data_IF_288270397521
#
_entry.id   IF_288270397521
#
_cell.length_a   1.000
_cell.length_b   1.000
_cell.length_c   1.000
_cell.angle_alpha   90.00
_cell.angle_beta   90.00
_cell.angle_gamma   90.00
#
_symmetry.space_group_name_H-M   'P 1'
#
loop_
_entity.id
_entity.type
_entity.pdbx_description
1 polymer ?
#
# COMPACT_ATOMS: atom_id res chain seq x y z
N UNK A 1 28.69 -0.02 -4.35
CA UNK A 1 27.91 0.51 -3.18
C UNK A 1 26.38 1.35 -4.12
N UNK A 2 25.63 1.39 -2.54
CA UNK A 2 24.19 2.30 -3.09
C UNK A 2 24.62 2.94 -2.24
N UNK A 3 23.99 4.12 -3.10
CA UNK A 3 23.75 5.53 -2.71
C UNK A 3 21.97 5.84 -1.86
N UNK A 4 21.97 4.75 -1.44
CA UNK A 4 20.06 4.74 -1.10
C UNK A 4 20.17 5.30 0.36
N UNK A 5 19.25 6.28 0.57
CA UNK A 5 18.80 6.76 1.56
C UNK A 5 18.38 6.26 3.32
N UNK A 6 17.74 4.99 2.69
CA UNK A 6 16.96 4.30 3.93
C UNK A 6 17.73 2.63 3.49
N UNK A 7 17.88 1.68 4.72
CA UNK A 7 18.01 0.55 4.79
C UNK A 7 16.92 -0.69 4.64
N UNK A 8 16.13 -0.23 4.84
CA UNK A 8 14.67 -0.19 4.21
C UNK A 8 13.27 0.19 5.08
N UNK A 9 12.49 0.24 3.83
CA UNK A 9 11.79 1.17 3.97
C UNK A 9 9.95 0.18 3.31
N UNK A 10 8.98 0.49 3.47
CA UNK A 10 7.51 -0.18 3.47
C UNK A 10 6.82 1.06 3.35
N UNK A 11 6.09 0.37 1.90
CA UNK A 11 4.69 1.12 1.18
C UNK A 11 3.59 0.37 1.35
N UNK A 12 2.73 0.43 2.21
CA UNK A 12 0.93 -0.23 1.99
C UNK A 12 -0.16 0.08 1.72
N UNK A 13 -0.99 -0.40 1.73
CA UNK A 13 -2.23 -0.11 1.24
C UNK A 13 -3.04 -1.28 0.71
N UNK A 14 -4.54 -0.66 0.29
CA UNK A 14 -5.28 -1.76 0.26
C UNK A 14 -5.76 -1.84 -1.55
N UNK A 15 -4.58 -1.08 -1.99
CA UNK A 15 -4.71 -1.40 -3.32
C UNK A 15 -5.83 -2.04 -3.93
N UNK A 16 -6.78 -1.33 -3.97
CA UNK A 16 -8.11 -1.62 -5.24
C UNK A 16 -8.83 -0.82 -6.14
N UNK A 17 -7.80 -0.88 -7.20
CA UNK A 17 -6.92 -1.71 -7.53
C UNK A 17 -4.96 -0.76 -7.63
N UNK A 18 -4.42 -1.81 -7.45
CA UNK A 18 -3.25 -0.94 -7.60
C UNK A 18 -3.18 -0.68 -9.46
N UNK A 19 -2.82 0.73 -9.35
CA UNK A 19 -2.60 1.55 -10.08
C UNK A 19 -1.23 2.39 -10.82
N UNK A 20 -1.32 3.05 -11.50
CA UNK A 20 0.09 3.88 -12.13
C UNK A 20 0.53 4.72 -11.02
N UNK A 21 -0.41 4.99 -10.53
CA UNK A 21 -0.07 6.31 -8.86
C UNK A 21 0.35 5.25 -7.97
N UNK A 22 0.02 4.20 -7.41
CA UNK A 22 0.88 3.38 -6.84
C UNK A 22 2.40 3.33 -7.07
N UNK A 23 2.03 2.36 -8.73
CA UNK A 23 3.59 1.87 -8.82
C UNK A 23 4.62 2.97 -9.39
N UNK A 24 4.48 4.45 -9.42
CA UNK A 24 5.07 5.35 -9.11
C UNK A 24 5.78 5.71 -7.88
N UNK A 25 5.07 5.44 -7.13
CA UNK A 25 5.57 5.50 -5.23
C UNK A 25 6.03 4.36 -4.83
N UNK A 26 6.34 3.25 -5.86
CA UNK A 26 7.63 2.24 -5.61
C UNK A 26 8.44 2.68 -6.09
N UNK A 27 8.45 2.67 -7.48
CA UNK A 27 9.35 3.52 -8.45
C UNK A 27 10.19 4.24 -7.40
N UNK A 28 9.59 5.22 -7.06
CA UNK A 28 10.26 6.23 -6.45
C UNK A 28 11.08 5.26 -4.56
N UNK A 29 10.42 5.05 -4.19
CA UNK A 29 10.91 4.23 -3.03
C UNK A 29 11.66 3.46 -3.10
N UNK A 30 11.69 2.88 -3.98
CA UNK A 30 12.74 1.56 -4.56
C UNK A 30 14.29 1.95 -4.27
N UNK A 31 13.99 3.33 -5.02
CA UNK A 31 15.50 4.03 -5.39
C UNK A 31 15.95 4.65 -4.39
N UNK A 32 15.63 4.56 -3.42
CA UNK A 32 15.68 5.34 -1.93
C UNK A 32 16.27 4.35 -0.79
N UNK A 33 15.78 2.95 -0.85
CA UNK A 33 15.54 2.08 -0.13
C UNK A 33 16.97 1.19 -0.90
N UNK A 34 17.27 0.26 -0.11
CA UNK A 34 18.28 -1.16 0.03
C UNK A 34 17.00 -2.15 -0.22
N UNK A 35 16.21 -2.19 0.60
CA UNK A 35 14.98 -3.01 0.48
C UNK A 35 13.88 -2.21 0.90
N UNK A 36 12.36 -2.57 -0.29
CA UNK A 36 11.39 -2.01 0.06
C UNK A 36 10.26 -2.82 0.04
N UNK A 37 9.63 -2.83 1.07
CA UNK A 37 8.81 -4.00 1.22
C UNK A 37 7.14 -3.12 0.81
N UNK A 38 6.53 -3.63 -0.17
CA UNK A 38 5.19 -3.19 -0.60
C UNK A 38 4.24 -4.52 0.20
N UNK A 39 2.91 -3.59 0.93
CA UNK A 39 2.64 -4.73 1.44
C UNK A 39 0.76 -4.22 1.36
N UNK A 40 -0.25 -5.46 1.22
CA UNK A 40 -0.82 -5.48 0.76
C UNK A 40 -1.95 -5.41 2.22
N UNK A 41 -2.77 -4.65 2.68
CA UNK A 41 -3.48 -5.22 4.15
C UNK A 41 -4.84 -4.99 3.14
N UNK A 42 -5.22 -6.54 3.59
CA UNK A 42 -6.59 -6.89 3.37
C UNK A 42 -7.91 -7.34 4.46
N UNK A 43 -8.82 -7.11 4.47
CA UNK A 43 -10.06 -7.04 5.10
C UNK A 43 -10.55 -6.60 6.54
N UNK A 44 -10.04 -5.12 6.28
CA UNK A 44 -10.70 -4.54 7.33
C UNK A 44 -12.39 -4.07 6.67
N UNK A 45 -13.23 -3.64 7.65
CA UNK A 45 -14.60 -3.27 7.66
C UNK A 45 -15.04 -2.66 6.06
N UNK A 46 -14.08 -1.62 5.74
CA UNK A 46 -14.07 -0.80 4.11
C UNK A 46 -14.27 -1.68 3.02
N UNK A 47 -12.79 -2.23 3.26
CA UNK A 47 -12.45 -3.23 2.37
C UNK A 47 -13.60 -4.14 1.89
N UNK A 48 -14.22 -4.70 3.31
CA UNK A 48 -15.36 -5.90 2.84
C UNK A 48 -16.60 -5.88 2.94
N UNK A 49 -17.27 -4.19 3.04
CA UNK A 49 -18.23 -3.80 2.63
C UNK A 49 -17.78 -3.28 1.08
N UNK A 50 -16.93 -2.82 0.67
CA UNK A 50 -16.63 -2.68 -1.16
C UNK A 50 -16.42 -3.69 -1.41
N UNK A 51 -16.13 -4.76 -1.56
CA UNK A 51 -16.49 -7.01 -1.82
C UNK A 51 -17.68 -6.98 -1.63
N UNK A 52 -18.55 -6.60 -0.66
CA UNK A 52 -20.06 -6.89 -1.01
C UNK A 52 -20.85 -6.38 -1.78
N UNK A 53 -20.49 -5.49 -2.04
CA UNK A 53 -21.14 -4.40 -3.50
C UNK A 53 -20.51 -4.89 -4.60
N UNK A 54 -19.29 -4.61 -4.67
CA UNK A 54 -18.73 -5.15 -5.62
C UNK A 54 -18.25 -6.49 -6.33
N UNK A 55 -19.00 -7.27 -6.86
CA UNK A 55 -18.21 -8.79 -7.21
C UNK A 55 -17.11 -8.86 -8.67
N UNK A 56 -16.83 -7.88 -8.85
CA UNK A 56 -15.44 -7.97 -9.74
C UNK A 56 -14.40 -8.73 -9.36
N UNK A 57 -14.31 -9.12 -10.54
CA UNK A 57 -12.66 -10.36 -10.47
C UNK A 57 -11.29 -9.71 -9.63
N UNK A 58 -11.18 -8.52 -10.38
CA UNK A 58 -10.15 -7.75 -10.38
C UNK A 58 -9.80 -6.88 -8.94
N UNK A 59 -10.87 -6.82 -8.18
CA UNK A 59 -11.24 -6.36 -6.72
C UNK A 59 -11.08 -7.67 -5.65
N UNK A 60 -10.87 -8.93 -5.79
CA UNK A 60 -10.67 -9.98 -5.53
C UNK A 60 -9.21 -9.76 -4.41
N UNK A 61 -8.93 -9.98 -3.25
CA UNK A 61 -7.58 -10.05 -2.82
C UNK A 61 -6.63 -11.22 -3.50
N UNK A 62 -7.17 -12.38 -4.00
CA UNK A 62 -6.02 -13.03 -4.81
C UNK A 62 -5.62 -12.26 -6.16
N UNK A 63 -6.36 -11.18 -6.50
CA UNK A 63 -6.16 -10.91 -7.72
C UNK A 63 -5.38 -9.50 -7.47
N UNK A 64 -5.32 -8.93 -6.36
CA UNK A 64 -4.46 -8.25 -6.25
C UNK A 64 -3.44 -8.18 -5.63
N UNK A 65 -3.58 -9.35 -5.34
CA UNK A 65 -2.03 -10.25 -4.51
C UNK A 65 -1.39 -10.16 -6.04
N UNK A 66 -1.90 -10.85 -7.19
CA UNK A 66 -0.57 -11.36 -7.94
C UNK A 66 -0.79 -10.23 -8.50
N UNK A 67 -1.12 -9.25 -8.92
CA UNK A 67 -0.97 -8.01 -9.85
C UNK A 67 0.07 -7.25 -9.01
N UNK A 68 -0.18 -6.83 -7.70
CA UNK A 68 1.15 -6.25 -7.09
C UNK A 68 2.52 -6.93 -7.34
N UNK A 69 2.01 -8.94 -6.57
CA UNK A 69 3.38 -9.34 -6.80
C UNK A 69 4.28 -9.65 -8.02
N UNK A 70 3.43 -9.41 -9.20
CA UNK A 70 3.81 -9.21 -10.23
C UNK A 70 4.43 -7.93 -10.57
N UNK A 71 4.17 -6.69 -10.46
CA UNK A 71 4.66 -5.22 -10.62
C UNK A 71 6.00 -5.39 -9.63
N UNK A 72 6.19 -5.76 -8.55
CA UNK A 72 7.51 -6.19 -7.64
C UNK A 72 8.47 -6.82 -8.44
N UNK A 73 7.93 -7.81 -9.01
CA UNK A 73 9.17 -8.22 -9.49
C UNK A 73 10.00 -7.35 -10.93
N UNK A 74 9.47 -6.46 -11.11
CA UNK A 74 10.38 -5.69 -11.79
C UNK A 74 11.43 -4.85 -11.46
N UNK A 75 11.05 -4.93 -10.03
CA UNK A 75 11.95 -4.12 -9.34
C UNK A 75 13.35 -5.28 -8.25
N UNK A 76 14.29 -5.19 -8.24
CA UNK A 76 15.44 -6.14 -7.20
C UNK A 76 15.38 -5.88 -6.02
N UNK A 77 15.14 -5.04 -5.72
CA UNK A 77 15.23 -4.70 -4.40
C UNK A 77 13.95 -4.80 -3.30
N UNK A 78 12.73 -5.15 -4.31
CA UNK A 78 10.89 -4.91 -3.96
C UNK A 78 11.00 -6.33 -3.86
N UNK A 79 10.14 -6.03 -1.69
CA UNK A 79 9.63 -7.67 -1.55
C UNK A 79 7.84 -7.15 -1.22
N UNK A 80 7.58 -8.26 -1.98
CA UNK A 80 5.76 -8.45 -1.76
C UNK A 80 5.56 -8.91 -0.42
N UNK A 81 4.62 -8.08 0.35
CA UNK A 81 3.87 -9.50 1.53
C UNK A 81 2.40 -8.66 1.42
N UNK A 82 1.55 -9.74 1.99
CA UNK A 82 0.25 -9.70 2.05
C UNK A 82 -0.11 -9.84 3.92
N UNK A 83 -0.76 -9.08 4.12
CA UNK A 83 -1.03 -9.31 5.78
C UNK A 83 -2.59 -8.39 5.95
N UNK A 84 -3.36 -10.28 6.22
CA UNK A 84 -4.78 -9.65 6.95
C UNK A 84 -5.21 -9.05 7.98
N UNK A 85 -5.77 -7.77 7.90
CA UNK A 85 -6.41 -7.31 9.35
C UNK A 85 -7.40 -7.77 9.65
N UNK A 86 -7.80 -8.57 8.94
CA UNK A 86 -9.56 -8.96 9.64
C UNK A 86 -9.29 -9.55 11.19
N UNK A 87 -8.47 -9.55 12.04
CA UNK A 87 -8.58 -9.64 13.57
C UNK A 87 -8.25 -8.15 13.85
N UNK A 88 -7.31 -7.30 13.33
CA UNK A 88 -7.15 -6.26 14.07
C UNK A 88 -8.14 -5.01 14.50
N UNK A 89 -9.27 -5.70 15.34
CA UNK A 89 -10.57 -4.74 15.33
C UNK A 89 -10.32 -4.63 16.84
N UNK A 90 -10.71 -3.21 17.43
CA UNK A 90 -11.24 -3.38 19.10
C UNK A 90 -12.43 -3.47 19.56
N UNK A 91 -12.76 -3.65 20.75
CA UNK A 91 -14.00 -4.62 21.05
C UNK A 91 -14.69 -3.58 20.75
N UNK A 92 -14.77 -2.40 20.14
CA UNK A 92 -16.14 -1.33 20.02
C UNK A 92 -16.14 -1.89 18.39
N UNK A 93 -15.20 -2.42 17.78
CA UNK A 93 -15.27 -2.79 16.21
C UNK A 93 -14.49 -1.58 15.51
N UNK A 94 -13.83 -0.93 15.60
CA UNK A 94 -12.65 -0.06 15.35
C UNK A 94 -11.55 -1.05 14.89
N UNK A 95 -10.93 -0.08 14.21
CA UNK A 95 -9.63 -0.97 13.71
C UNK A 95 -9.04 -0.72 14.40
N UNK A 96 -7.48 -1.55 14.56
CA UNK A 96 -6.49 -1.84 15.83
C UNK A 96 -5.37 -1.75 14.75
N UNK A 97 -5.04 0.08 14.65
CA UNK A 97 -3.85 -0.11 14.05
C UNK A 97 -2.61 -0.64 14.56
N UNK A 98 -2.49 -0.41 16.43
CA UNK A 98 -1.16 -1.08 16.66
C UNK A 98 -1.01 -2.59 16.89
N UNK A 99 -2.13 -3.34 16.91
CA UNK A 99 -1.81 -4.61 16.22
C UNK A 99 -1.80 -4.75 14.42
N UNK A 100 -2.05 -3.63 13.70
CA UNK A 100 -1.77 -3.79 11.89
C UNK A 100 0.10 -3.72 12.34
N UNK A 101 0.76 -2.86 13.05
CA UNK A 101 2.01 -2.30 13.45
C UNK A 101 2.96 -3.57 14.19
N UNK A 102 2.27 -4.51 14.58
CA UNK A 102 2.91 -5.85 15.18
C UNK A 102 3.41 -6.62 13.99
N UNK A 103 1.97 -6.34 12.96
CA UNK A 103 2.20 -7.30 11.93
C UNK A 103 3.43 -7.50 10.70
N UNK A 104 3.14 -5.97 10.37
CA UNK A 104 4.05 -4.89 9.62
C UNK A 104 5.68 -5.29 9.80
N UNK A 105 5.83 -4.95 11.42
CA UNK A 105 7.08 -5.00 12.06
C UNK A 105 7.75 -7.00 12.17
N UNK A 106 6.56 -7.78 12.48
CA UNK A 106 6.63 -9.27 12.04
C UNK A 106 7.48 -9.45 10.66
N UNK A 107 7.13 -8.85 9.46
CA UNK A 107 7.32 -8.90 8.73
C UNK A 107 8.85 -8.18 7.83
N UNK A 108 8.45 -6.57 8.15
CA UNK A 108 9.61 -5.88 8.38
C UNK A 108 10.77 -6.08 8.73
N UNK A 109 10.93 -6.53 10.01
CA UNK A 109 11.45 -6.47 10.99
C UNK A 109 11.76 -4.66 11.50
N UNK A 110 12.69 -4.16 11.26
CA UNK A 110 12.91 -2.71 11.48
C UNK A 110 12.45 -1.87 9.91
N UNK A 111 12.35 -0.96 10.48
CA UNK A 111 11.47 0.57 9.55
C UNK A 111 12.63 1.25 9.53
N UNK A 112 13.18 2.30 8.27
CA UNK A 112 13.68 3.37 8.32
C UNK A 112 13.01 4.10 8.46
N UNK A 113 12.02 3.53 6.93
CA UNK A 113 11.43 4.98 5.92
C UNK A 113 9.55 3.88 5.73
N UNK A 114 8.71 5.12 6.31
CA UNK A 114 7.29 4.58 5.61
C UNK A 114 6.64 5.92 4.46
N UNK A 115 6.26 5.00 3.89
CA UNK A 115 5.81 5.60 2.15
C UNK A 115 4.31 5.91 2.27
N UNK A 116 4.04 7.26 1.51
CA UNK A 116 2.39 7.38 1.59
C UNK A 116 2.23 8.56 0.74
N UNK A 117 1.22 8.70 0.40
CA UNK A 117 0.78 10.34 -0.23
C UNK A 117 -0.04 10.63 0.76
N UNK A 118 -0.32 10.51 1.75
CA UNK A 118 -1.70 10.96 2.58
C UNK A 118 -1.01 11.64 4.01
N UNK A 119 -0.72 13.15 3.96
CA UNK A 119 0.05 13.63 5.32
C UNK A 119 -0.67 13.43 6.93
N UNK A 120 -2.24 13.17 6.86
CA UNK A 120 -2.90 12.84 7.67
C UNK A 120 -2.28 11.63 8.82
N UNK A 121 -1.87 10.68 7.95
CA UNK A 121 -1.24 9.53 8.53
C UNK A 121 -0.07 10.06 9.35
N UNK A 122 0.51 10.44 8.97
CA UNK A 122 1.97 11.47 9.29
C UNK A 122 2.34 11.49 10.83
N UNK A 123 1.46 11.53 11.71
CA UNK A 123 1.33 11.44 13.38
C UNK A 123 1.31 9.81 13.55
N UNK A 124 0.61 9.15 12.93
CA UNK A 124 0.07 7.73 13.25
C UNK A 124 1.38 6.87 13.12
N UNK A 125 2.25 7.24 11.81
CA UNK A 125 3.46 6.15 11.55
C UNK A 125 4.75 7.09 12.52
N UNK A 126 4.33 8.10 13.03
CA UNK A 126 5.28 8.63 13.88
C UNK A 126 5.72 7.99 15.27
N UNK A 127 4.36 7.82 15.33
CA UNK A 127 4.28 6.92 16.91
C UNK A 127 5.03 5.58 16.51
N UNK A 128 3.93 4.69 15.19
CA UNK A 128 4.36 3.66 15.39
C UNK A 128 5.43 2.72 15.17
N UNK A 129 6.16 3.96 14.14
CA UNK A 129 7.70 3.33 13.34
C UNK A 129 8.62 4.88 14.62
N UNK A 130 9.13 4.56 15.36
CA UNK A 130 9.54 6.07 15.92
C UNK A 130 10.46 6.33 15.15
N UNK A 131 11.61 5.39 14.73
CA UNK A 131 13.07 5.44 14.31
C UNK A 131 12.42 5.45 12.42
N UNK A 132 11.62 5.83 12.00
CA UNK A 132 11.07 5.65 10.82
C UNK A 132 10.37 7.08 10.20
N UNK A 133 11.23 7.26 9.07
CA UNK A 133 10.66 9.17 8.49
C UNK A 133 9.28 8.76 7.61
N UNK A 134 8.86 9.47 7.90
CA UNK A 134 7.38 9.27 6.89
C UNK A 134 7.47 10.02 5.59
N UNK A 135 8.02 9.15 4.63
CA UNK A 135 8.33 10.06 3.25
C UNK A 135 6.93 10.13 2.43
N UNK A 136 6.65 11.60 2.12
CA UNK A 136 5.32 11.83 1.26
C UNK A 136 5.73 11.75 -0.34
N UNK A 137 4.89 10.84 -1.12
CA UNK A 137 5.05 11.03 -2.44
C UNK A 137 3.61 11.41 -3.37
N UNK A 138 4.09 12.40 -3.93
CA UNK A 138 2.44 13.04 -5.25
C UNK A 138 1.28 13.31 -4.14
N UNK A 139 1.95 14.01 -3.19
CA UNK A 139 0.51 14.08 -2.01
C UNK A 139 -0.77 14.41 -3.00
N UNK A 140 -0.33 15.53 -3.47
CA UNK A 140 -1.96 16.19 -4.36
C UNK A 140 -2.20 15.21 -5.95
N UNK A 141 -1.26 14.11 -6.00
CA UNK A 141 -1.71 13.70 -6.63
C UNK A 141 -1.30 14.14 -8.58
N UNK A 142 -0.36 15.30 -8.35
CA UNK A 142 -0.31 16.19 -9.22
C UNK A 142 0.62 15.19 -11.04
N UNK A 143 1.20 14.17 -10.55
CA UNK A 143 1.91 13.25 -11.86
C UNK A 143 0.79 11.96 -11.92
N UNK A 144 -0.01 11.70 -11.32
CA UNK A 144 -1.21 10.72 -11.46
C UNK A 144 -2.18 10.85 -10.56
N UNK A 145 -2.83 11.47 -11.38
CA UNK A 145 -4.22 12.19 -10.95
C UNK A 145 -5.39 11.03 -11.03
N UNK A 146 -5.39 10.33 -10.19
CA UNK A 146 -6.26 8.87 -10.13
C UNK A 146 -5.99 8.35 -8.86
N UNK A 147 -7.40 7.57 -8.42
CA UNK A 147 -7.59 7.14 -7.17
C UNK A 147 -8.11 5.95 -6.80
N UNK A 148 -7.90 5.09 -6.33
CA UNK A 148 -8.92 3.51 -6.29
C UNK A 148 -10.32 3.83 -6.44
N UNK A 149 -11.13 5.17 -6.10
CA UNK A 149 -12.24 5.28 -5.68
C UNK A 149 -12.21 5.76 -7.28
N UNK A 150 -11.79 6.65 -8.20
CA UNK A 150 -11.95 6.95 -9.13
C UNK A 150 -12.08 5.79 -10.22
N UNK A 151 -11.21 5.25 -10.28
CA UNK A 151 -11.20 3.83 -10.74
C UNK A 151 -12.45 2.48 -10.37
N UNK A 152 -12.45 2.70 -9.24
CA UNK A 152 -13.73 1.79 -9.11
C UNK A 152 -15.12 2.45 -9.79
N UNK A 153 -15.02 3.71 -9.62
CA UNK A 153 -16.02 4.25 -10.33
C UNK A 153 -16.06 4.31 -11.50
N UNK A 154 -15.50 4.13 -12.52
CA UNK A 154 -15.26 4.06 -13.77
C UNK A 154 -16.28 2.97 -14.37
N UNK A 155 -17.26 3.99 -15.51
CA UNK A 155 -17.73 2.59 -16.24
C UNK A 155 -17.58 2.20 -17.41
N UNK A 156 -16.43 2.76 -17.80
CA UNK A 156 -15.46 2.82 -19.42
C UNK A 156 -14.46 0.99 -18.58
N UNK A 157 -14.77 0.33 -19.30
CA UNK A 157 -13.81 -0.39 -18.94
C UNK A 157 -11.56 -0.24 -19.50
N UNK A 158 -11.87 0.04 -20.63
CA UNK A 158 -11.00 0.12 -21.48
C UNK A 158 -10.06 1.87 -20.87
N UNK A 159 -11.31 2.41 -20.45
CA UNK A 159 -10.56 4.04 -19.76
C UNK A 159 -9.79 3.51 -18.53
N UNK A 160 -10.52 2.30 -17.62
CA UNK A 160 -9.76 2.06 -16.32
C UNK A 160 -8.63 1.50 -16.51
N UNK A 161 -8.29 0.28 -17.52
CA UNK A 161 -7.60 -0.77 -18.19
C UNK A 161 -5.96 0.56 -17.81
N UNK A 162 -6.43 1.53 -18.67
CA UNK A 162 -5.34 2.97 -18.90
C UNK A 162 -4.22 2.90 -17.87
N UNK A 163 -5.03 3.09 -16.31
CA UNK A 163 -4.82 3.58 -15.83
C UNK A 163 -4.02 2.04 -14.30
N UNK A 164 -4.63 0.77 -14.41
CA UNK A 164 -4.19 -0.12 -14.22
C UNK A 164 -2.43 -0.76 -14.23
N UNK A 165 -1.56 -1.28 -13.21
CA UNK A 165 -0.42 -2.49 -13.77
C UNK A 165 -0.78 -3.32 -14.65
#
# INVERSE_FOLDING_TARGET
>A
MTNKKYKVGMYGGKFMPFHKGHLHCVEIASKQCEKLYVILFHGNDQELEILKTRKEEWLTVKSREEHIKKACEMFDNVEFASIDVTKCQKEDGSEDWDKETDLVLNVCGHLDAVYGSEPEYADYYSRAYPDAVYEIIDVDRSKFPISGTKLRNMKDDEERKKWMV
#
